data_IF_963404790671
#
_entry.id   IF_963404790671
#
_cell.length_a   1.000
_cell.length_b   1.000
_cell.length_c   1.000
_cell.angle_alpha   90.00
_cell.angle_beta   90.00
_cell.angle_gamma   90.00
#
_symmetry.space_group_name_H-M   'P 1'
#
loop_
_entity.id
_entity.type
_entity.pdbx_description
1 polymer ?
#
# COMPACT_ATOMS: atom_id res chain seq x y z
N UNK A 1 -4.37 -12.16 -22.88
CA UNK A 1 -5.80 -12.06 -22.33
C UNK A 1 -5.35 -10.62 -21.00
N UNK A 2 -5.88 -8.91 -21.73
CA UNK A 2 -4.85 -8.03 -21.05
C UNK A 2 -5.11 -8.46 -19.94
N UNK A 3 -4.33 -7.37 -18.67
CA UNK A 3 -4.10 -6.45 -17.74
C UNK A 3 -5.50 -6.25 -17.27
N UNK A 4 -6.02 -5.73 -16.02
CA UNK A 4 -7.32 -5.28 -15.59
C UNK A 4 -6.89 -3.61 -15.93
N UNK A 5 -8.16 -2.86 -16.22
CA UNK A 5 -7.71 -1.78 -16.50
C UNK A 5 -7.40 -0.52 -15.35
N UNK A 6 -7.07 -1.18 -14.34
CA UNK A 6 -6.43 -0.21 -13.22
C UNK A 6 -4.95 0.11 -13.50
N UNK A 7 -4.42 -0.45 -14.49
CA UNK A 7 -2.98 -0.21 -14.44
C UNK A 7 -2.52 0.88 -15.70
N UNK A 8 -3.47 1.20 -16.41
CA UNK A 8 -3.50 2.71 -17.32
C UNK A 8 -3.67 3.62 -16.64
N UNK A 9 -4.55 3.65 -16.07
CA UNK A 9 -4.51 5.16 -14.80
C UNK A 9 -3.87 5.52 -13.77
N UNK A 10 -2.50 4.47 -13.66
CA UNK A 10 -1.80 4.60 -12.89
C UNK A 10 -0.75 5.33 -13.34
N UNK A 11 -0.79 5.58 -14.97
CA UNK A 11 0.52 6.07 -15.58
C UNK A 11 0.11 7.30 -15.92
N UNK A 12 -0.90 8.21 -15.80
CA UNK A 12 -0.90 9.69 -15.65
C UNK A 12 -0.05 10.20 -14.21
N UNK A 13 1.14 10.24 -14.44
CA UNK A 13 1.53 10.59 -12.83
C UNK A 13 2.41 11.40 -13.79
N UNK A 14 2.90 13.32 -12.84
CA UNK A 14 3.20 14.14 -13.57
C UNK A 14 4.85 13.71 -13.10
N UNK A 15 5.65 14.19 -13.92
CA UNK A 15 7.75 13.92 -13.87
C UNK A 15 7.76 14.52 -12.78
N UNK A 16 7.89 14.21 -11.77
CA UNK A 16 8.93 15.35 -10.70
C UNK A 16 10.73 15.06 -11.03
N UNK A 17 10.89 16.31 -10.91
CA UNK A 17 12.33 16.15 -11.41
C UNK A 17 12.64 15.61 -9.70
N UNK A 18 14.29 15.76 -9.70
CA UNK A 18 15.31 15.21 -8.66
C UNK A 18 15.35 16.31 -7.44
N UNK A 19 14.89 17.61 -8.24
CA UNK A 19 15.16 18.23 -7.28
C UNK A 19 13.96 18.47 -6.32
N UNK A 20 12.78 18.55 -6.54
CA UNK A 20 11.66 18.24 -6.13
C UNK A 20 11.34 16.95 -4.61
N UNK A 21 12.16 16.05 -5.54
CA UNK A 21 12.50 14.63 -4.44
C UNK A 21 13.14 15.12 -3.27
N UNK A 22 14.14 15.83 -3.25
CA UNK A 22 14.75 16.24 -1.70
C UNK A 22 14.07 17.36 -1.19
N UNK A 23 13.32 18.08 -1.50
CA UNK A 23 12.03 19.03 -1.06
C UNK A 23 10.95 18.45 0.01
N UNK A 24 10.71 17.58 -0.79
CA UNK A 24 10.02 16.26 -0.22
C UNK A 24 10.02 15.67 0.89
N UNK A 25 11.34 15.27 1.24
CA UNK A 25 11.10 14.67 2.39
C UNK A 25 11.73 15.66 3.16
N UNK A 26 11.59 16.68 3.30
CA UNK A 26 12.18 18.22 4.19
C UNK A 26 10.92 18.00 5.11
N UNK A 27 9.67 18.01 4.18
CA UNK A 27 8.17 18.35 4.70
C UNK A 27 7.31 17.21 4.97
N UNK A 28 7.52 16.20 5.19
CA UNK A 28 6.90 14.61 6.01
C UNK A 28 7.21 14.97 7.43
N UNK A 29 6.12 15.07 7.97
CA UNK A 29 5.92 14.82 9.47
C UNK A 29 6.94 13.58 9.92
N UNK A 30 7.96 13.89 11.33
CA UNK A 30 8.74 12.48 11.17
C UNK A 30 7.91 11.34 12.12
N UNK A 31 7.96 10.52 12.43
CA UNK A 31 7.61 9.19 13.21
C UNK A 31 7.37 10.10 15.06
N UNK A 32 8.38 10.89 15.68
CA UNK A 32 7.76 11.89 16.67
C UNK A 32 6.78 12.21 16.75
N UNK A 33 6.70 13.02 15.64
CA UNK A 33 5.76 13.70 15.75
C UNK A 33 4.62 13.54 15.42
N UNK A 34 4.65 12.32 14.19
CA UNK A 34 3.04 11.60 14.04
C UNK A 34 2.68 11.07 15.84
N UNK A 35 3.21 10.08 16.54
CA UNK A 35 2.93 9.59 17.84
C UNK A 35 2.76 10.72 18.84
N UNK A 36 3.27 12.26 18.66
CA UNK A 36 3.24 12.89 19.33
C UNK A 36 1.45 13.42 19.39
N UNK A 37 1.51 13.81 17.52
CA UNK A 37 0.14 14.34 17.10
C UNK A 37 -0.86 13.13 17.55
N UNK A 38 -1.18 11.89 17.22
CA UNK A 38 -1.64 11.04 17.85
C UNK A 38 -2.38 10.76 19.33
N UNK A 39 -0.68 11.17 19.95
CA UNK A 39 -1.36 11.31 21.63
C UNK A 39 -2.45 12.51 21.85
N UNK A 40 -2.09 13.77 20.88
CA UNK A 40 -2.72 14.89 21.23
C UNK A 40 -4.24 14.72 20.90
N UNK A 41 -4.75 13.66 19.99
CA UNK A 41 -6.12 13.42 19.35
C UNK A 41 -6.67 12.21 20.71
N UNK A 42 -5.82 11.71 21.70
CA UNK A 42 -6.72 11.09 22.06
C UNK A 42 -6.54 9.29 21.66
N UNK A 43 -5.94 9.18 20.42
CA UNK A 43 -5.51 8.33 19.72
C UNK A 43 -4.38 7.16 20.43
N UNK A 44 -5.10 6.06 20.39
CA UNK A 44 -3.78 5.02 20.54
C UNK A 44 -3.50 4.09 19.50
N UNK A 45 -2.03 3.38 19.20
CA UNK A 45 -2.06 2.20 18.70
C UNK A 45 -3.02 0.94 18.24
N UNK A 46 -2.99 0.72 19.56
CA UNK A 46 -3.83 -0.56 20.51
C UNK A 46 -4.83 -0.64 19.67
N UNK A 47 -5.82 0.39 19.87
CA UNK A 47 -7.00 0.99 18.94
C UNK A 47 -7.55 0.10 17.71
N UNK A 48 -6.13 0.04 16.62
CA UNK A 48 -6.39 0.62 15.68
C UNK A 48 -6.71 -1.18 15.46
N UNK A 49 -7.56 -1.35 14.31
CA UNK A 49 -8.18 -2.63 13.91
C UNK A 49 -8.06 -2.89 12.28
N UNK A 50 -7.07 -4.14 12.15
CA UNK A 50 -6.74 -4.52 11.15
C UNK A 50 -8.29 -5.58 10.67
N UNK A 51 -8.79 -5.91 10.04
CA UNK A 51 -10.06 -6.41 9.37
C UNK A 51 -9.96 -6.36 7.97
N UNK A 52 -10.46 -7.21 7.42
CA UNK A 52 -10.75 -7.52 5.90
C UNK A 52 -12.08 -6.29 5.39
N UNK A 53 -11.43 -5.50 4.30
CA UNK A 53 -12.73 -5.10 3.92
C UNK A 53 -13.40 -5.70 3.05
N UNK A 54 -14.94 -5.18 3.33
CA UNK A 54 -16.20 -5.42 2.40
C UNK A 54 -16.83 -4.17 1.58
N UNK A 55 -17.39 -4.88 0.90
CA UNK A 55 -18.22 -3.77 -0.03
C UNK A 55 -18.96 -2.58 0.78
N UNK A 56 -18.94 -2.65 1.94
CA UNK A 56 -19.28 -1.64 2.77
C UNK A 56 -18.69 -0.30 2.72
N UNK A 57 -17.47 -0.84 2.73
CA UNK A 57 -16.20 0.03 2.80
C UNK A 57 -15.68 0.84 1.50
N UNK A 58 -16.12 0.26 0.79
CA UNK A 58 -16.20 0.97 -0.57
C UNK A 58 -16.10 3.06 -1.01
N UNK A 59 -17.18 3.62 -0.44
CA UNK A 59 -17.42 4.78 -0.05
C UNK A 59 -15.42 5.71 0.45
N UNK A 60 -15.43 4.65 1.54
CA UNK A 60 -14.33 5.32 2.80
C UNK A 60 -12.93 4.49 2.15
N UNK A 61 -13.16 3.44 1.45
CA UNK A 61 -11.90 3.16 0.86
C UNK A 61 -11.34 3.99 -0.35
N UNK A 62 -12.21 4.74 -1.05
CA UNK A 62 -11.98 5.11 -2.37
C UNK A 62 -11.58 6.95 -2.07
N UNK A 63 -12.04 6.95 -0.79
CA UNK A 63 -11.51 8.56 -0.81
C UNK A 63 -10.27 8.52 0.38
N UNK A 64 -10.21 6.86 0.75
CA UNK A 64 -9.00 6.71 1.55
C UNK A 64 -8.13 7.03 0.00
N UNK A 65 -7.88 5.61 -0.64
CA UNK A 65 -6.96 5.93 -2.02
C UNK A 65 -6.84 6.84 -2.39
N UNK A 66 -7.97 7.79 -2.85
CA UNK A 66 -7.44 9.61 -3.42
C UNK A 66 -6.73 10.16 -2.63
N UNK A 67 -7.02 9.99 -1.07
CA UNK A 67 -6.04 10.94 -0.32
C UNK A 67 -4.90 10.67 -0.39
N UNK A 68 -4.36 9.13 -0.05
CA UNK A 68 -2.98 8.70 -0.03
C UNK A 68 -2.39 8.93 -1.24
N UNK A 69 -2.84 8.40 -2.11
CA UNK A 69 -2.28 8.87 -3.99
C UNK A 69 -2.26 9.99 -3.89
N UNK A 70 -3.07 11.35 -3.48
CA UNK A 70 -2.45 12.39 -3.75
C UNK A 70 -1.29 13.50 -3.14
N UNK A 71 -1.26 12.65 -1.71
CA UNK A 71 -0.62 12.81 -0.86
C UNK A 71 0.82 12.35 -1.14
N UNK A 72 1.18 11.07 -1.75
CA UNK A 72 2.43 9.94 -1.86
C UNK A 72 2.77 10.91 -3.47
N UNK A 73 2.15 11.47 -4.43
CA UNK A 73 2.59 12.39 -5.71
C UNK A 73 2.67 13.67 -5.32
N UNK A 74 1.82 14.12 -4.42
CA UNK A 74 1.94 15.74 -4.10
C UNK A 74 0.80 16.27 -5.42
N UNK A 75 -0.33 15.56 -5.76
CA UNK A 75 -1.12 16.36 -6.62
C UNK A 75 -2.47 16.69 -6.29
N UNK A 76 -3.15 17.50 -6.80
CA UNK A 76 -4.76 17.49 -6.61
C UNK A 76 -5.32 16.95 -7.89
N UNK A 77 -4.48 16.57 -8.71
CA UNK A 77 -4.84 16.07 -10.16
C UNK A 77 -5.30 14.43 -10.30
N UNK A 78 -5.10 13.73 -9.06
CA UNK A 78 -4.97 12.60 -9.33
C UNK A 78 -6.81 12.06 -9.82
N UNK A 79 -6.88 10.67 -9.66
CA UNK A 79 -8.26 10.14 -10.04
C UNK A 79 -9.37 10.71 -8.75
N UNK A 80 -10.28 10.84 -9.31
CA UNK A 80 -11.91 10.82 -8.53
C UNK A 80 -11.91 10.00 -7.60
N UNK A 81 -12.68 10.96 -6.30
CA UNK A 81 -13.53 9.62 -5.93
C UNK A 81 -14.33 8.83 -6.23
N UNK A 82 -15.47 9.12 -6.94
CA UNK A 82 -16.51 8.33 -8.20
C UNK A 82 -15.47 7.50 -9.20
N UNK A 83 -14.67 7.88 -9.80
CA UNK A 83 -13.46 6.94 -10.47
C UNK A 83 -13.29 5.62 -9.83
N UNK A 84 -12.55 6.30 -8.67
CA UNK A 84 -12.21 4.91 -7.41
C UNK A 84 -13.20 4.16 -6.79
N UNK A 85 -14.41 4.61 -6.55
CA UNK A 85 -15.19 3.81 -6.07
C UNK A 85 -16.13 2.94 -6.92
N UNK A 86 -15.86 3.13 -8.14
CA UNK A 86 -16.65 2.18 -9.23
C UNK A 86 -16.12 1.14 -9.33
N UNK A 87 -13.71 1.92 -9.82
CA UNK A 87 -13.06 0.84 -9.44
C UNK A 87 -13.45 -0.61 -8.22
N UNK A 88 -13.20 0.02 -7.10
CA UNK A 88 -13.55 -0.91 -5.89
C UNK A 88 -14.89 -2.16 -5.67
N UNK A 89 -15.88 -1.02 -6.60
CA UNK A 89 -17.27 -1.88 -6.82
C UNK A 89 -16.73 -3.24 -7.77
N UNK A 90 -16.27 -3.02 -8.79
CA UNK A 90 -15.81 -4.06 -9.78
C UNK A 90 -14.36 -4.61 -9.22
N UNK A 91 -13.90 -4.84 -8.21
CA UNK A 91 -13.20 -5.94 -7.32
C UNK A 91 -14.14 -6.29 -6.39
N UNK A 92 -14.68 -5.74 -5.68
CA UNK A 92 -15.90 -6.73 -5.01
C UNK A 92 -17.00 -7.18 -5.35
N UNK A 93 -17.45 -7.15 -6.94
CA UNK A 93 -18.45 -7.58 -7.47
C UNK A 93 -18.22 -9.02 -8.10
N UNK A 94 -16.33 -9.04 -8.00
CA UNK A 94 -16.06 -10.59 -8.76
C UNK A 94 -16.62 -11.69 -7.80
N UNK A 95 -17.24 -12.78 -8.63
CA UNK A 95 -18.18 -13.65 -7.78
C UNK A 95 -17.29 -14.90 -7.66
N UNK A 96 -15.78 -14.91 -7.70
CA UNK A 96 -15.29 -15.90 -7.01
C UNK A 96 -13.71 -15.36 -7.03
N UNK A 97 -13.46 -14.49 -5.77
CA UNK A 97 -12.38 -13.26 -5.47
C UNK A 97 -11.29 -14.45 -5.15
N UNK A 98 -9.98 -14.10 -5.85
CA UNK A 98 -8.72 -14.73 -5.09
C UNK A 98 -8.21 -13.55 -4.76
N UNK A 99 -8.58 -12.88 -4.63
CA UNK A 99 -7.51 -11.67 -4.03
C UNK A 99 -8.11 -10.99 -2.68
N UNK A 100 -7.58 -10.45 -2.27
CA UNK A 100 -7.70 -9.96 -0.62
C UNK A 100 -7.76 -8.64 -0.63
N UNK A 101 -8.44 -7.74 0.09
CA UNK A 101 -8.51 -6.08 0.70
C UNK A 101 -8.36 -6.42 1.88
N UNK A 102 -7.25 -5.68 2.84
CA UNK A 102 -7.18 -5.38 3.82
C UNK A 102 -7.11 -4.10 4.01
N UNK A 103 -8.01 -3.72 5.61
CA UNK A 103 -8.09 -1.95 6.18
C UNK A 103 -7.77 -1.98 7.31
N UNK A 104 -7.58 -1.03 7.77
CA UNK A 104 -7.00 -0.05 9.05
C UNK A 104 -7.47 0.77 9.48
N UNK A 105 -8.37 0.04 10.34
CA UNK A 105 -9.73 1.20 11.31
C UNK A 105 -9.00 1.81 12.21
N UNK A 106 -9.22 2.25 12.39
CA UNK A 106 -8.79 3.44 14.10
C UNK A 106 -10.29 3.88 14.96
N UNK A 107 -10.16 3.85 15.88
CA UNK A 107 -11.35 4.14 16.90
C UNK A 107 -12.50 4.31 16.54
N UNK A 108 -12.74 5.42 15.69
CA UNK A 108 -13.30 6.16 15.50
C UNK A 108 -13.98 5.81 14.39
N UNK A 109 -14.42 4.85 13.37
CA UNK A 109 -14.49 3.91 12.55
C UNK A 109 -13.95 4.28 11.19
N UNK A 110 -12.64 5.07 11.12
CA UNK A 110 -12.29 5.76 9.93
C UNK A 110 -10.75 4.97 9.66
N UNK A 111 -11.24 4.84 8.18
CA UNK A 111 -9.89 3.99 7.58
C UNK A 111 -8.69 4.98 7.31
N UNK A 112 -7.64 4.07 7.81
CA UNK A 112 -6.72 4.77 8.04
C UNK A 112 -5.20 4.26 6.87
N UNK A 113 -5.29 3.35 6.29
CA UNK A 113 -4.53 2.57 5.43
C UNK A 113 -4.88 1.18 5.05
N UNK A 114 -4.90 0.41 3.66
CA UNK A 114 -5.15 -0.63 3.58
C UNK A 114 -3.96 -1.37 2.01
N UNK A 115 -4.11 -2.43 2.61
CA UNK A 115 -3.14 -3.12 1.51
C UNK A 115 -4.50 -3.98 0.41
N UNK A 116 -3.79 -4.20 -0.91
CA UNK A 116 -4.91 -5.12 -2.19
C UNK A 116 -4.12 -6.06 -2.28
N UNK A 117 -4.24 -7.54 -2.07
CA UNK A 117 -3.12 -8.43 -2.63
C UNK A 117 -4.06 -9.46 -3.83
N UNK A 118 -3.56 -10.10 -4.32
CA UNK A 118 -4.03 -10.85 -5.74
C UNK A 118 -2.95 -12.02 -6.07
N UNK A 119 -3.51 -13.24 -6.70
CA UNK A 119 -2.87 -14.26 -7.32
C UNK A 119 -2.09 -13.47 -8.27
N UNK A 120 -0.74 -14.02 -8.63
CA UNK A 120 0.22 -13.53 -9.77
C UNK A 120 0.72 -14.41 -10.48
N UNK A 121 0.87 -14.55 -11.61
CA UNK A 121 1.45 -15.44 -12.49
C UNK A 121 2.76 -14.97 -12.99
N UNK A 122 4.01 -16.11 -12.67
CA UNK A 122 5.25 -15.87 -12.69
C UNK A 122 5.66 -16.03 -11.85
N UNK A 123 7.18 -15.55 -11.60
CA UNK A 123 8.49 -16.39 -10.67
C UNK A 123 7.95 -16.09 -8.91
N UNK A 124 6.81 -14.95 -8.97
CA UNK A 124 6.26 -15.15 -7.11
C UNK A 124 4.82 -14.84 -7.99
N UNK A 125 4.23 -15.92 -7.06
CA UNK A 125 3.10 -16.02 -6.94
C UNK A 125 1.73 -15.67 -6.44
N UNK A 126 1.85 -13.97 -5.98
CA UNK A 126 1.32 -13.02 -5.28
C UNK A 126 1.75 -11.83 -5.97
N UNK A 127 0.84 -10.64 -5.98
CA UNK A 127 1.33 -9.61 -6.04
C UNK A 127 0.24 -8.42 -4.70
N UNK A 128 1.36 -7.96 -4.37
CA UNK A 128 0.37 -6.47 -3.45
C UNK A 128 0.74 -5.36 -4.34
N UNK A 129 -0.51 -5.47 -4.99
CA UNK A 129 -0.99 -4.30 -6.16
C UNK A 129 -0.81 -3.37 -5.16
N UNK A 130 -1.53 -3.00 -3.88
CA UNK A 130 -1.53 -1.65 -3.78
C UNK A 130 -1.02 -1.83 -1.93
N UNK A 131 -0.82 -0.65 -1.77
CA UNK A 131 -0.24 -0.60 0.04
C UNK A 131 -0.33 0.94 0.14
N UNK A 132 -1.30 1.58 1.22
CA UNK A 132 -1.40 2.91 1.26
C UNK A 132 -1.72 3.23 2.92
N UNK A 133 -0.69 4.26 3.28
CA UNK A 133 -1.38 4.54 4.74
C UNK A 133 -1.54 6.30 4.62
N UNK A 134 -2.23 6.53 5.62
CA UNK A 134 -2.65 8.17 5.77
C UNK A 134 -0.80 8.49 6.59
N UNK A 135 -0.48 10.19 6.06
CA UNK A 135 0.83 10.88 6.34
C UNK A 135 0.97 10.59 7.93
N UNK A 136 -0.47 11.06 8.54
CA UNK A 136 -0.65 11.10 10.35
C UNK A 136 -0.14 9.68 10.72
N UNK A 137 0.37 8.50 10.13
CA UNK A 137 0.01 7.39 10.93
C UNK A 137 1.69 6.63 10.55
N UNK A 138 2.01 7.11 9.55
CA UNK A 138 3.38 6.94 9.07
C UNK A 138 4.65 7.01 9.87
N UNK A 139 5.74 6.08 10.18
CA UNK A 139 6.53 5.93 11.32
C UNK A 139 6.07 5.65 12.53
N UNK A 140 5.24 5.08 12.79
CA UNK A 140 4.26 4.06 13.75
C UNK A 140 4.14 2.64 13.76
N UNK A 141 5.28 2.17 12.71
CA UNK A 141 4.63 0.55 12.46
C UNK A 141 3.93 -0.09 12.05
N UNK A 142 2.90 0.84 11.42
CA UNK A 142 1.52 0.41 11.06
C UNK A 142 1.57 0.26 9.31
N UNK A 143 2.64 0.08 8.67
CA UNK A 143 3.27 -0.11 7.06
C UNK A 143 3.72 -1.46 7.62
N UNK A 144 4.73 -1.43 8.20
CA UNK A 144 4.87 -3.39 8.81
C UNK A 144 3.72 -3.98 9.50
N UNK A 145 2.79 -3.41 9.99
CA UNK A 145 2.20 -4.12 10.29
C UNK A 145 0.98 -4.70 9.11
N UNK A 146 1.30 -3.26 8.11
CA UNK A 146 0.05 -4.09 6.53
C UNK A 146 0.86 -4.82 6.13
N UNK A 147 2.26 -5.07 5.96
CA UNK A 147 3.02 -5.86 4.94
C UNK A 147 3.03 -6.95 6.26
N UNK A 148 3.18 -7.30 7.13
CA UNK A 148 2.69 -8.36 7.88
C UNK A 148 1.15 -9.22 7.83
N UNK A 149 0.30 -8.70 7.71
CA UNK A 149 -1.04 -8.92 7.46
C UNK A 149 -1.08 -9.31 5.90
N UNK A 150 -0.69 -8.77 5.38
CA UNK A 150 -0.53 -9.09 3.66
C UNK A 150 0.09 -10.35 3.89
N UNK A 151 1.29 -10.50 4.42
CA UNK A 151 2.01 -11.60 3.71
C UNK A 151 0.81 -12.99 4.63
N UNK A 152 0.16 -12.81 5.50
CA UNK A 152 -0.14 -13.51 6.59
C UNK A 152 -1.35 -14.14 5.50
N UNK A 153 -1.95 -13.03 4.78
CA UNK A 153 -3.44 -13.26 3.83
C UNK A 153 -3.12 -14.23 2.64
N UNK A 154 -1.28 -14.15 2.43
CA UNK A 154 -1.27 -14.46 1.15
C UNK A 154 -0.70 -16.11 1.41
N UNK A 155 -0.03 -16.53 2.63
CA UNK A 155 0.14 -17.67 3.16
C UNK A 155 -1.11 -18.49 3.23
N UNK A 156 -2.03 -17.82 3.67
CA UNK A 156 -3.62 -18.58 4.22
C UNK A 156 -4.04 -19.48 2.75
N UNK A 157 -4.05 -18.61 1.64
CA UNK A 157 -4.09 -18.95 0.71
C UNK A 157 -2.73 -20.09 -0.24
N UNK A 158 -2.27 -20.05 0.19
CA UNK A 158 -0.81 -21.29 0.11
C UNK A 158 0.17 -20.30 -0.93
N UNK A 159 0.02 -19.09 -0.51
CA UNK A 159 0.93 -17.74 -1.77
C UNK A 159 1.84 -17.78 -0.75
N UNK A 160 3.03 -18.21 -1.19
CA UNK A 160 4.44 -18.06 0.15
C UNK A 160 5.63 -16.87 -0.33
N UNK A 161 5.61 -16.16 -1.65
CA UNK A 161 5.59 -15.49 -2.11
C UNK A 161 5.52 -14.27 -2.85
N UNK A 162 5.48 -12.77 -2.95
CA UNK A 162 4.89 -11.75 -3.91
C UNK A 162 5.93 -10.80 -4.29
N UNK A 163 5.80 -10.37 -5.65
CA UNK A 163 6.12 -9.10 -6.32
C UNK A 163 5.17 -7.87 -6.03
N UNK A 164 6.03 -6.40 -5.55
CA UNK A 164 5.54 -5.44 -5.82
C UNK A 164 5.66 -4.43 -6.78
N UNK A 165 5.00 -3.41 -7.42
CA UNK A 165 5.29 -2.65 -8.40
C UNK A 165 5.09 -1.46 -7.70
N UNK A 166 6.80 -0.08 -7.85
CA UNK A 166 6.69 1.09 -7.24
C UNK A 166 6.97 1.60 -8.25
N UNK A 167 6.47 3.58 -8.21
CA UNK A 167 6.88 4.07 -9.17
C UNK A 167 8.76 4.73 -8.92
N UNK A 168 9.49 4.85 -9.84
CA UNK A 168 11.37 5.30 -9.27
C UNK A 168 10.99 6.45 -8.33
N UNK A 169 9.84 7.05 -8.97
CA UNK A 169 9.57 8.61 -7.92
C UNK A 169 8.63 8.59 -6.28
N UNK A 170 8.25 7.30 -6.29
CA UNK A 170 7.81 6.84 -5.17
C UNK A 170 8.80 7.56 -4.07
N UNK A 171 8.43 8.24 -2.86
CA UNK A 171 8.91 8.35 -1.91
C UNK A 171 9.43 7.12 -1.07
N UNK A 172 8.80 6.34 -0.89
CA UNK A 172 8.27 5.69 -0.08
C UNK A 172 9.52 4.18 -0.24
N UNK A 173 10.25 4.09 -1.75
CA UNK A 173 11.06 2.92 -1.73
C UNK A 173 11.82 2.71 -0.67
N UNK A 174 11.98 3.36 0.12
CA UNK A 174 13.59 2.64 1.22
C UNK A 174 12.63 1.86 2.09
N UNK A 175 11.17 2.26 2.46
CA UNK A 175 10.35 1.64 2.90
C UNK A 175 10.40 -0.13 3.00
N UNK A 176 10.60 0.26 1.49
CA UNK A 176 10.85 -1.86 0.69
C UNK A 176 11.74 -2.34 0.90
N UNK A 177 12.96 -1.31 0.98
CA UNK A 177 14.16 -2.05 0.94
C UNK A 177 14.09 -1.99 2.59
N UNK A 178 13.88 -1.76 3.52
CA UNK A 178 13.92 -1.70 5.12
C UNK A 178 12.89 -3.09 5.59
N UNK A 179 12.28 -3.38 4.58
CA UNK A 179 11.34 -4.44 4.77
C UNK A 179 11.73 -5.66 3.99
N UNK A 180 12.82 -5.77 3.76
CA UNK A 180 13.74 -7.28 3.10
C UNK A 180 13.22 -6.56 1.92
N UNK A 181 12.97 -5.95 0.83
CA UNK A 181 12.14 -6.49 -0.37
C UNK A 181 13.39 -7.03 -1.13
N UNK A 182 13.82 -8.05 -2.13
CA UNK A 182 14.77 -7.88 -3.30
C UNK A 182 14.25 -6.99 -4.14
N UNK A 183 15.61 -6.15 -4.43
CA UNK A 183 15.55 -5.08 -5.75
C UNK A 183 15.16 -6.39 -7.15
N UNK A 184 14.38 -6.10 -8.02
CA UNK A 184 14.36 -6.95 -9.10
C UNK A 184 14.69 -6.03 -10.08
N UNK A 185 15.60 -6.75 -11.03
CA UNK A 185 15.98 -6.36 -12.28
C UNK A 185 15.33 -6.13 -13.37
N UNK A 186 14.51 -5.38 -14.30
CA UNK A 186 14.79 -5.37 -15.83
C UNK A 186 15.21 -6.01 -17.11
N UNK A 187 14.54 -6.81 -17.74
CA UNK A 187 15.06 -7.02 -18.67
C UNK A 187 16.63 -6.52 -19.10
N UNK A 188 17.34 -4.86 -18.85
CA UNK A 188 18.05 -4.79 -19.05
C UNK A 188 19.11 -4.74 -18.19
N UNK A 189 18.62 -5.23 -17.48
CA UNK A 189 19.61 -5.50 -15.72
C UNK A 189 19.56 -4.40 -15.08
N UNK A 190 18.77 -3.46 -14.98
CA UNK A 190 18.67 -2.36 -14.36
C UNK A 190 17.11 -2.20 -13.17
N UNK A 191 17.01 -1.74 -11.97
CA UNK A 191 16.03 -1.71 -11.09
C UNK A 191 14.83 -1.02 -11.65
N UNK A 192 13.69 -1.11 -12.24
CA UNK A 192 13.00 -0.47 -12.39
C UNK A 192 11.77 -0.01 -11.56
N UNK A 193 12.08 -0.55 -10.42
CA UNK A 193 11.08 -0.40 -8.98
C UNK A 193 9.98 -1.47 -8.62
N UNK A 194 10.42 -2.85 -9.13
CA UNK A 194 10.11 -3.96 -8.82
C UNK A 194 10.63 -4.48 -7.55
N UNK A 195 9.99 -4.67 -6.58
CA UNK A 195 10.79 -5.48 -5.38
C UNK A 195 9.78 -6.48 -4.90
N UNK A 196 10.43 -7.79 -4.99
CA UNK A 196 10.11 -9.41 -4.51
C UNK A 196 10.53 -9.63 -2.66
N UNK A 197 9.79 -10.55 -2.42
CA UNK A 197 9.67 -11.24 -1.18
C UNK A 197 9.25 -12.54 -1.63
N UNK A 198 10.25 -13.69 -1.12
CA UNK A 198 10.42 -14.73 -1.90
C UNK A 198 9.93 -15.55 -0.66
N UNK A 199 10.11 -15.32 0.74
CA UNK A 199 9.78 -16.14 2.11
C UNK A 199 9.02 -14.71 2.70
N UNK A 200 7.57 -15.49 3.05
CA UNK A 200 6.68 -14.34 3.36
C UNK A 200 6.63 -15.06 5.49
N UNK A 201 7.52 -16.17 5.38
CA UNK A 201 7.64 -16.27 6.94
C UNK A 201 8.54 -15.32 7.70
N UNK A 202 9.47 -15.20 6.85
CA UNK A 202 11.20 -14.45 7.23
C UNK A 202 10.49 -12.82 7.15
N UNK A 203 9.44 -12.27 6.42
CA UNK A 203 8.59 -11.30 6.36
C UNK A 203 8.20 -10.42 7.78
N UNK A 204 7.22 -11.76 8.14
CA UNK A 204 6.62 -12.10 9.05
C UNK A 204 7.52 -11.82 10.61
N UNK A 205 8.18 -12.23 10.53
CA UNK A 205 9.35 -12.61 11.78
C UNK A 205 9.57 -11.25 11.97
N UNK A 206 10.25 -10.84 10.78
CA UNK A 206 11.13 -9.10 10.85
C UNK A 206 9.69 -8.25 11.12
N UNK A 207 8.28 -8.37 11.32
CA UNK A 207 7.45 -7.23 11.84
C UNK A 207 7.33 -7.92 13.29
N UNK A 208 7.70 -8.65 13.67
CA UNK A 208 7.07 -8.77 15.46
C UNK A 208 8.01 -8.81 15.97
N UNK A 209 9.40 -8.22 15.60
CA UNK A 209 10.65 -7.60 16.40
C UNK A 209 10.62 -6.48 16.35
#
# INVERSE_FOLDING_TARGET
MGEPPLTLIDRLKPPLSRLLRWANARTRPSGQENARKLKERGESLDTIVCRDATAADIPALAELHVTTWNATYRTSRGPSVALRARQWTEVFAKPERRDFVIVLENRDGRLIGFTWGLPHQGEFAGQLSKIYLRWEYHGLGLGRRLMAETARRFLERGIDSFILFAELTNPTLGFYDHMGGERLADDHGQFAGAYGWRDLKKLIGKTSA
#
